data_IF_620619730117
#
_entry.id   IF_620619730117
#
_cell.length_a   1.000
_cell.length_b   1.000
_cell.length_c   1.000
_cell.angle_alpha   90.00
_cell.angle_beta   90.00
_cell.angle_gamma   90.00
#
_symmetry.space_group_name_H-M   'P 1'
#
loop_
_entity.id
_entity.type
_entity.pdbx_description
1 polymer ?
#
# COMPACT_ATOMS: atom_id res chain seq x y z
N UNK A 1 80.99 75.65 16.20
CA UNK A 1 80.58 74.36 16.46
C UNK A 1 79.37 74.25 17.46
N UNK A 2 78.11 74.31 17.21
CA UNK A 2 77.16 73.64 16.17
C UNK A 2 76.26 74.15 15.70
N UNK A 3 75.60 74.04 14.65
CA UNK A 3 74.73 74.33 13.79
C UNK A 3 73.28 73.34 13.35
N UNK A 4 72.12 73.97 13.93
CA UNK A 4 70.95 73.12 13.80
C UNK A 4 70.29 73.22 12.76
N UNK A 5 69.86 71.96 11.89
CA UNK A 5 68.39 72.16 11.09
C UNK A 5 67.20 71.48 11.42
N UNK A 6 66.17 72.22 11.28
CA UNK A 6 64.45 71.58 11.04
C UNK A 6 64.22 71.33 9.85
N UNK A 7 63.37 70.30 10.23
CA UNK A 7 62.20 69.78 9.26
C UNK A 7 61.30 69.11 10.05
N UNK A 8 60.24 69.14 10.06
CA UNK A 8 59.02 69.22 8.59
C UNK A 8 57.98 68.40 8.90
N UNK A 9 56.88 68.43 8.67
CA UNK A 9 55.64 68.02 9.53
C UNK A 9 55.24 67.23 8.20
N UNK A 10 54.31 66.14 8.77
CA UNK A 10 53.37 65.25 8.11
C UNK A 10 52.03 65.01 8.80
N UNK A 11 51.15 65.37 8.11
CA UNK A 11 49.67 64.77 7.20
C UNK A 11 48.92 64.22 8.59
N UNK A 12 47.83 64.40 9.06
CA UNK A 12 46.72 64.20 9.43
C UNK A 12 45.82 62.98 8.64
N UNK A 13 46.29 61.76 8.91
CA UNK A 13 45.20 61.06 7.75
C UNK A 13 43.57 60.49 8.56
N UNK A 14 42.28 60.81 7.96
CA UNK A 14 41.72 60.21 8.88
C UNK A 14 41.38 58.83 8.81
N UNK A 15 41.13 57.96 10.18
CA UNK A 15 40.41 56.43 10.35
C UNK A 15 38.99 56.15 9.53
N UNK A 16 38.85 55.66 8.81
CA UNK A 16 37.86 55.11 8.31
C UNK A 16 36.87 54.61 8.90
N UNK A 17 35.54 54.19 9.32
CA UNK A 17 34.86 53.61 10.81
C UNK A 17 34.84 52.06 10.39
N UNK A 18 33.70 51.47 11.49
CA UNK A 18 33.86 49.72 10.96
C UNK A 18 33.02 49.55 10.42
N UNK A 19 32.93 48.81 9.55
CA UNK A 19 31.90 48.02 8.21
C UNK A 19 31.40 47.18 9.56
N UNK A 20 29.93 47.39 9.41
CA UNK A 20 29.13 46.19 10.43
C UNK A 20 29.32 44.81 9.63
N UNK A 21 30.37 43.56 9.95
CA UNK A 21 29.61 42.63 9.53
C UNK A 21 28.28 41.94 9.81
N UNK A 22 27.70 42.16 8.62
CA UNK A 22 26.04 41.36 8.83
C UNK A 22 26.62 39.78 8.40
N UNK A 23 26.76 38.97 9.48
CA UNK A 23 26.66 37.26 9.07
C UNK A 23 25.33 37.12 9.00
N UNK A 24 24.52 37.43 7.67
CA UNK A 24 23.06 36.65 7.70
C UNK A 24 23.46 35.28 7.22
N UNK A 25 24.04 33.87 8.07
CA UNK A 25 23.97 32.99 7.99
C UNK A 25 22.51 32.49 7.32
N UNK A 26 22.51 32.30 5.64
CA UNK A 26 21.10 31.73 5.26
C UNK A 26 21.11 30.34 5.83
N UNK A 27 19.76 30.27 6.63
CA UNK A 27 19.68 28.93 7.43
C UNK A 27 18.83 28.68 6.12
N UNK A 28 19.76 27.03 5.24
CA UNK A 28 19.75 26.41 4.36
C UNK A 28 17.93 25.84 4.53
N UNK A 29 17.26 25.84 3.53
CA UNK A 29 15.89 24.94 3.55
C UNK A 29 16.35 23.07 3.84
N UNK A 30 15.84 22.69 5.24
CA UNK A 30 15.98 21.50 5.02
C UNK A 30 14.82 21.01 4.46
N UNK A 31 15.28 19.43 3.94
CA UNK A 31 13.94 18.77 3.45
C UNK A 31 12.66 19.18 4.20
N UNK A 32 13.19 18.84 5.64
CA UNK A 32 12.40 18.98 6.13
C UNK A 32 11.12 20.37 6.40
N UNK A 33 11.74 21.16 6.03
CA UNK A 33 11.39 23.19 5.63
C UNK A 33 10.27 22.55 4.17
N UNK A 34 10.53 21.64 3.45
CA UNK A 34 9.87 21.49 2.47
C UNK A 34 8.53 20.70 2.64
N UNK A 35 8.46 20.37 3.64
CA UNK A 35 7.45 19.21 4.14
C UNK A 35 7.79 17.95 4.19
N UNK A 36 8.70 17.77 3.75
CA UNK A 36 8.94 16.44 3.53
C UNK A 36 9.74 15.63 5.09
N UNK A 37 9.29 15.15 5.96
CA UNK A 37 9.89 14.28 6.52
C UNK A 37 10.24 12.96 6.55
N UNK A 38 11.46 12.91 5.78
CA UNK A 38 12.23 12.00 5.24
C UNK A 38 12.12 10.33 6.51
N UNK A 39 12.49 11.07 7.82
CA UNK A 39 12.54 9.67 8.63
C UNK A 39 11.22 9.54 9.07
N UNK A 40 10.25 9.93 8.62
CA UNK A 40 8.87 9.38 8.70
C UNK A 40 8.41 8.65 7.55
N UNK A 41 8.79 9.04 6.71
CA UNK A 41 8.72 8.10 5.39
C UNK A 41 9.88 6.71 5.48
N UNK A 42 11.11 6.93 5.95
CA UNK A 42 11.85 5.66 6.27
C UNK A 42 11.25 4.99 6.88
N UNK A 43 10.99 5.34 8.44
CA UNK A 43 10.07 4.70 9.66
C UNK A 43 9.15 3.56 8.51
N UNK A 44 7.81 4.48 8.09
CA UNK A 44 6.76 3.82 7.11
C UNK A 44 7.28 2.65 6.32
N UNK A 45 8.17 2.71 5.44
CA UNK A 45 8.80 1.89 4.35
C UNK A 45 9.57 0.73 5.38
N UNK A 46 10.19 0.89 6.70
CA UNK A 46 10.39 -0.35 6.74
C UNK A 46 9.76 -0.74 7.83
N UNK A 47 8.34 -0.67 8.15
CA UNK A 47 7.65 -1.57 8.67
C UNK A 47 6.56 -1.94 7.89
N UNK A 48 6.08 -1.39 6.52
CA UNK A 48 5.62 -2.00 5.56
C UNK A 48 6.74 -3.14 5.13
N UNK A 49 7.80 -3.20 4.84
CA UNK A 49 8.35 -4.06 3.89
C UNK A 49 8.83 -5.31 5.72
N UNK A 50 8.77 -5.03 7.07
CA UNK A 50 8.87 -5.93 7.87
C UNK A 50 7.50 -6.65 7.93
N UNK A 51 6.17 -6.05 7.49
CA UNK A 51 4.73 -6.33 7.72
C UNK A 51 4.52 -7.32 6.20
N UNK A 52 5.46 -7.07 5.10
CA UNK A 52 5.49 -8.01 3.59
C UNK A 52 6.28 -9.31 3.98
N UNK A 53 7.44 -8.86 4.98
CA UNK A 53 8.59 -9.95 5.05
C UNK A 53 7.67 -11.10 5.93
N UNK A 54 6.88 -11.10 6.97
CA UNK A 54 5.54 -11.72 7.66
C UNK A 54 5.39 -12.75 7.12
N UNK A 55 4.93 -12.29 5.39
CA UNK A 55 3.96 -13.54 5.22
C UNK A 55 5.13 -14.69 4.08
N UNK A 56 6.59 -14.14 3.89
CA UNK A 56 7.08 -15.14 3.64
C UNK A 56 6.96 -17.03 3.59
N UNK A 57 7.28 -17.58 2.82
CA UNK A 57 7.19 -18.99 2.96
C UNK A 57 8.01 -19.50 2.23
N UNK A 58 8.72 -20.81 2.18
CA UNK A 58 9.20 -21.60 1.68
C UNK A 58 8.95 -21.25 -0.11
N UNK A 59 10.05 -21.23 -0.95
CA UNK A 59 9.53 -20.75 -2.14
C UNK A 59 9.96 -19.08 -2.61
N UNK A 60 9.76 -18.25 -1.19
CA UNK A 60 10.58 -17.01 -1.56
C UNK A 60 12.02 -16.91 -1.68
N UNK A 61 12.41 -16.11 -3.03
CA UNK A 61 13.63 -16.18 -3.08
C UNK A 61 14.49 -14.59 -3.11
N UNK A 62 13.18 -13.90 -2.84
CA UNK A 62 13.61 -12.44 -3.15
C UNK A 62 13.53 -11.40 -1.68
N UNK A 63 13.91 -10.45 -1.18
CA UNK A 63 13.65 -9.41 -0.62
C UNK A 63 12.63 -8.62 -0.88
N UNK A 64 12.04 -7.81 -0.17
CA UNK A 64 10.85 -6.26 -0.22
C UNK A 64 11.97 -5.55 -0.90
N UNK A 65 11.94 -4.61 -2.30
CA UNK A 65 12.74 -4.17 -2.55
C UNK A 65 13.59 -4.52 -3.68
N UNK A 66 13.47 -5.73 -4.32
CA UNK A 66 13.79 -5.84 -5.46
C UNK A 66 13.16 -5.78 -6.87
N UNK A 67 14.11 -5.89 -7.76
CA UNK A 67 13.31 -5.19 -8.98
C UNK A 67 12.14 -6.19 -9.26
N UNK A 68 11.77 -7.17 -8.55
CA UNK A 68 11.33 -8.12 -8.80
C UNK A 68 10.40 -9.41 -7.85
N UNK A 69 9.81 -9.87 -7.64
CA UNK A 69 9.56 -11.00 -6.23
C UNK A 69 9.74 -12.18 -7.54
N UNK A 70 10.54 -12.98 -6.93
CA UNK A 70 10.79 -14.49 -7.18
C UNK A 70 10.19 -15.90 -6.19
N UNK A 71 9.55 -16.46 -6.85
CA UNK A 71 9.32 -18.25 -6.30
C UNK A 71 9.32 -18.74 -6.67
N UNK A 72 10.57 -19.97 -6.11
CA UNK A 72 10.24 -21.19 -6.59
C UNK A 72 9.70 -22.46 -6.56
N UNK A 73 8.52 -23.02 -7.52
CA UNK A 73 8.10 -23.57 -7.71
C UNK A 73 7.98 -24.83 -7.02
N UNK A 74 9.16 -25.36 -7.14
CA UNK A 74 9.91 -26.62 -6.25
C UNK A 74 10.11 -26.83 -4.99
N UNK A 75 9.67 -25.67 -4.25
CA UNK A 75 9.17 -25.23 -2.98
C UNK A 75 8.02 -26.15 -2.63
N UNK A 76 6.83 -26.42 -3.69
CA UNK A 76 5.25 -26.46 -3.22
C UNK A 76 5.26 -28.02 -3.11
N UNK A 77 6.04 -28.84 -3.33
CA UNK A 77 6.69 -30.57 -3.38
C UNK A 77 6.88 -31.38 -4.73
N UNK A 78 6.34 -32.24 -5.10
CA UNK A 78 6.54 -33.16 -6.03
C UNK A 78 5.20 -32.41 -7.44
N UNK A 79 5.96 -32.09 -7.89
CA UNK A 79 4.80 -31.37 -9.23
C UNK A 79 4.69 -32.58 -10.23
N UNK A 80 3.63 -32.86 -10.87
CA UNK A 80 3.46 -33.33 -11.94
C UNK A 80 3.15 -33.01 -13.18
N UNK A 81 2.09 -32.32 -13.33
CA UNK A 81 1.82 -31.64 -14.54
C UNK A 81 1.04 -30.26 -14.17
N UNK A 82 2.12 -29.16 -13.22
CA UNK A 82 1.84 -28.02 -12.35
C UNK A 82 1.06 -27.03 -13.66
N UNK A 83 0.07 -26.15 -13.53
CA UNK A 83 -0.45 -25.09 -14.13
C UNK A 83 -0.78 -24.22 -13.19
N UNK A 84 -0.22 -22.82 -13.80
CA UNK A 84 -0.76 -21.62 -13.27
C UNK A 84 -2.09 -20.98 -13.26
N UNK A 85 -2.55 -20.92 -12.42
CA UNK A 85 -3.45 -19.66 -12.52
C UNK A 85 -3.41 -18.84 -11.73
N UNK A 86 -3.79 -17.57 -12.45
CA UNK A 86 -4.03 -16.09 -11.97
C UNK A 86 -5.26 -15.59 -12.14
N UNK A 87 -5.45 -14.70 -11.29
CA UNK A 87 -6.48 -13.39 -11.30
C UNK A 87 -6.00 -11.74 -10.90
N UNK A 88 -6.74 -11.18 -11.15
CA UNK A 88 -6.67 -9.57 -10.53
C UNK A 88 -7.86 -9.47 -10.43
N UNK A 89 -7.75 -8.69 -9.52
CA UNK A 89 -9.13 -7.72 -8.94
C UNK A 89 -8.94 -6.19 -8.35
N UNK A 90 -9.96 -6.08 -7.91
CA UNK A 90 -10.16 -4.54 -6.99
C UNK A 90 -11.07 -4.89 -5.64
N UNK A 91 -10.98 -3.66 -4.90
CA UNK A 91 -11.91 -3.70 -4.21
C UNK A 91 -13.59 -3.23 -4.30
N UNK A 92 -12.86 -1.93 -5.17
CA UNK A 92 -14.14 -1.07 -6.07
C UNK A 92 -14.61 -0.32 -4.94
N UNK A 93 -15.85 -0.29 -5.09
CA UNK A 93 -16.82 0.93 -4.44
C UNK A 93 -16.80 0.51 -2.79
N UNK A 94 -16.73 -0.28 -2.60
CA UNK A 94 -16.43 -0.62 -1.05
C UNK A 94 -15.43 0.07 -0.26
N UNK A 95 -14.73 0.89 -1.07
CA UNK A 95 -13.68 1.55 -0.49
C UNK A 95 -13.72 3.49 0.03
N UNK A 96 -15.73 3.49 -0.99
CA UNK A 96 -15.67 4.72 -0.02
C UNK A 96 -16.60 4.48 1.20
N UNK A 97 -16.90 3.55 1.48
CA UNK A 97 -17.15 3.12 2.95
C UNK A 97 -15.65 3.17 3.45
N UNK A 98 -14.41 2.90 3.55
CA UNK A 98 -13.17 2.83 4.14
C UNK A 98 -12.82 4.45 4.29
N UNK A 99 -13.12 5.27 3.19
CA UNK A 99 -12.73 6.58 3.60
C UNK A 99 -13.17 7.13 4.18
N UNK A 100 -14.87 7.05 4.32
CA UNK A 100 -16.36 7.42 4.83
C UNK A 100 -16.25 7.07 6.23
N UNK A 101 -15.37 6.42 6.68
CA UNK A 101 -15.18 5.51 8.06
C UNK A 101 -13.88 5.64 8.71
N UNK A 102 -12.64 5.98 7.87
CA UNK A 102 -11.40 5.84 8.24
C UNK A 102 -10.82 4.45 8.62
N UNK A 103 -11.82 3.13 8.27
CA UNK A 103 -11.64 1.75 8.53
C UNK A 103 -10.65 1.32 7.29
N UNK A 104 -9.28 1.12 7.06
CA UNK A 104 -8.42 0.63 5.94
C UNK A 104 -8.13 -0.62 6.53
N UNK A 105 -8.10 -1.01 7.31
CA UNK A 105 -7.41 -2.61 7.97
C UNK A 105 -7.70 -3.79 7.18
N UNK A 106 -9.16 -3.75 6.63
CA UNK A 106 -9.60 -5.02 6.26
C UNK A 106 -10.15 -4.79 4.83
N UNK A 107 -9.93 -3.39 4.00
CA UNK A 107 -9.96 -3.46 2.50
C UNK A 107 -8.58 -4.38 2.05
N UNK A 108 -7.51 -4.46 2.60
CA UNK A 108 -6.23 -5.17 2.71
C UNK A 108 -7.06 -6.54 2.16
N UNK A 109 -7.28 -7.03 3.32
CA UNK A 109 -7.78 -8.46 3.37
C UNK A 109 -9.15 -8.74 2.70
N UNK A 110 -10.05 -8.16 2.11
CA UNK A 110 -11.21 -7.81 1.28
C UNK A 110 -10.81 -7.95 0.20
N UNK A 111 -9.63 -7.76 -0.42
CA UNK A 111 -9.15 -7.96 -2.13
C UNK A 111 -8.05 -9.12 -2.12
N UNK A 112 -7.31 -9.23 -1.32
CA UNK A 112 -6.52 -10.83 -1.36
C UNK A 112 -7.51 -11.98 -1.17
N UNK A 113 -8.42 -12.08 -0.41
CA UNK A 113 -9.62 -13.30 -0.59
C UNK A 113 -10.43 -12.89 -1.34
N UNK A 114 -10.51 -11.93 -2.18
CA UNK A 114 -11.38 -11.67 -3.34
C UNK A 114 -10.79 -12.45 -4.98
N UNK A 115 -8.89 -12.01 -4.79
CA UNK A 115 -8.90 -13.06 -5.89
C UNK A 115 -8.12 -14.46 -5.30
N UNK A 116 -8.28 -14.43 -4.22
CA UNK A 116 -7.79 -16.01 -3.87
C UNK A 116 -9.36 -16.73 -4.18
N UNK A 117 -10.70 -16.32 -4.27
CA UNK A 117 -12.36 -17.27 -4.43
C UNK A 117 -11.81 -17.13 -6.09
N UNK A 118 -11.52 -16.36 -6.20
CA UNK A 118 -11.17 -16.54 -7.96
C UNK A 118 -10.41 -17.71 -8.53
N UNK A 119 -9.15 -17.65 -8.06
CA UNK A 119 -8.64 -19.15 -8.39
C UNK A 119 -8.88 -20.51 -7.56
N UNK A 120 -9.58 -20.43 -6.48
CA UNK A 120 -10.02 -21.73 -5.68
C UNK A 120 -11.24 -22.04 -6.07
N UNK A 121 -11.49 -21.54 -7.42
CA UNK A 121 -12.85 -22.18 -8.53
C UNK A 121 -12.91 -23.08 -8.94
N UNK A 122 -11.24 -22.88 -9.73
CA UNK A 122 -10.41 -23.56 -10.86
C UNK A 122 -9.78 -25.16 -9.66
N UNK A 123 -9.77 -24.89 -8.71
CA UNK A 123 -8.69 -25.85 -7.81
C UNK A 123 -7.40 -25.29 -7.62
N UNK A 124 -6.92 -23.66 -7.94
CA UNK A 124 -6.30 -23.12 -7.10
C UNK A 124 -5.71 -23.37 -5.98
N UNK A 125 -4.12 -23.43 -5.85
CA UNK A 125 -3.58 -23.32 -4.40
C UNK A 125 -2.99 -21.97 -4.30
N UNK A 126 -3.24 -21.06 -3.58
CA UNK A 126 -2.54 -19.63 -3.43
C UNK A 126 -0.96 -19.48 -3.76
N UNK A 127 0.03 -19.14 -4.59
CA UNK A 127 1.50 -19.42 -3.93
C UNK A 127 2.06 -18.08 -3.44
N UNK A 128 1.67 -16.63 -4.57
CA UNK A 128 2.21 -15.40 -4.26
C UNK A 128 1.05 -14.22 -4.57
N UNK A 129 1.41 -13.52 -3.95
CA UNK A 129 0.18 -12.04 -4.22
C UNK A 129 1.45 -10.71 -4.46
N UNK A 130 0.56 -10.02 -5.51
CA UNK A 130 1.53 -8.92 -5.50
C UNK A 130 0.26 -7.84 -5.52
N UNK A 131 0.67 -6.15 -5.19
CA UNK A 131 -0.60 -5.73 -4.83
C UNK A 131 -0.20 -3.99 -5.54
N UNK A 132 -1.21 -3.15 -6.01
CA UNK A 132 -0.98 -2.01 -6.49
C UNK A 132 -1.95 -0.96 -6.25
N UNK A 133 -0.99 0.01 -5.38
CA UNK A 133 -1.69 0.87 -4.68
C UNK A 133 -2.00 2.45 -5.39
N UNK A 134 -3.18 3.09 -5.33
CA UNK A 134 -2.76 4.24 -6.37
C UNK A 134 -3.59 5.31 -5.46
N UNK A 135 -3.11 6.92 -5.31
CA UNK A 135 -3.66 7.56 -4.43
C UNK A 135 -3.12 9.18 -4.66
N UNK A 136 -3.91 9.86 -3.92
CA UNK A 136 -3.48 11.22 -4.69
C UNK A 136 -2.65 12.08 -3.13
N UNK A 137 -2.47 11.87 -2.17
CA UNK A 137 -0.87 11.92 -1.86
C UNK A 137 -0.84 10.56 -0.91
N UNK A 138 0.45 10.62 -0.36
CA UNK A 138 0.63 9.52 0.57
C UNK A 138 0.42 9.52 1.78
N UNK A 139 -0.85 9.02 2.61
CA UNK A 139 -1.00 8.64 3.97
C UNK A 139 -0.07 7.18 4.37
N UNK A 140 1.17 7.67 4.97
CA UNK A 140 1.88 6.72 5.83
C UNK A 140 0.88 5.43 6.80
N UNK A 141 -0.13 6.14 7.42
CA UNK A 141 -1.09 5.12 8.23
C UNK A 141 -1.72 4.39 7.41
N UNK A 142 -2.85 5.05 6.78
CA UNK A 142 -3.34 4.15 5.61
C UNK A 142 -2.96 3.21 5.05
N UNK A 143 -1.45 3.57 4.60
CA UNK A 143 -1.07 2.54 3.52
C UNK A 143 -0.63 0.96 4.62
N UNK A 144 -0.03 1.65 5.84
CA UNK A 144 0.18 0.66 6.81
C UNK A 144 -0.96 -0.12 7.13
N UNK A 145 -2.15 0.41 7.37
CA UNK A 145 -3.22 -0.82 7.69
C UNK A 145 -3.63 -1.00 6.29
N UNK A 146 -3.87 -0.90 5.18
CA UNK A 146 -4.29 -1.37 4.07
C UNK A 146 -3.29 -2.32 3.55
N UNK A 147 -1.59 -2.54 3.94
CA UNK A 147 -0.74 -3.43 3.87
C UNK A 147 -0.74 -4.84 4.70
N UNK A 148 -1.12 -3.77 5.63
CA UNK A 148 -1.36 -5.13 7.06
C UNK A 148 -2.61 -5.81 6.34
N UNK A 149 -3.33 -5.77 6.36
CA UNK A 149 -4.82 -6.14 5.80
C UNK A 149 -4.13 -7.00 4.51
N UNK A 150 -3.88 -6.72 3.74
CA UNK A 150 -3.26 -7.53 2.50
C UNK A 150 -2.49 -8.92 3.10
N UNK A 151 -1.18 -8.24 4.14
CA UNK A 151 -0.02 -9.55 4.62
C UNK A 151 -0.82 -10.34 5.76
N UNK A 152 -2.12 -9.86 5.94
CA UNK A 152 -3.03 -10.72 7.16
C UNK A 152 -3.31 -12.26 6.38
N UNK A 153 -4.27 -11.53 5.46
CA UNK A 153 -5.13 -12.75 4.30
C UNK A 153 -4.05 -13.56 3.53
N UNK A 154 -2.87 -12.93 3.23
CA UNK A 154 -1.93 -13.58 2.61
C UNK A 154 -1.16 -14.85 3.65
N UNK A 155 -1.39 -14.41 4.79
CA UNK A 155 -0.39 -15.36 5.90
C UNK A 155 -1.75 -17.08 6.08
N UNK A 156 -3.12 -16.04 6.41
CA UNK A 156 -4.19 -16.39 6.66
C UNK A 156 -4.43 -17.89 5.63
N UNK A 157 -4.48 -17.40 4.44
CA UNK A 157 -4.12 -18.67 3.05
C UNK A 157 -2.85 -19.05 2.53
N UNK A 158 -1.92 -18.66 3.29
CA UNK A 158 -0.60 -19.47 2.91
C UNK A 158 0.02 -18.91 1.94
N UNK A 159 -0.28 -18.04 1.01
CA UNK A 159 0.22 -17.02 0.27
C UNK A 159 1.01 -16.18 0.90
N UNK A 160 2.37 -15.73 -0.40
CA UNK A 160 3.13 -14.76 0.42
C UNK A 160 3.07 -12.90 -0.69
N UNK A 161 3.22 -12.51 0.23
CA UNK A 161 3.10 -10.74 -0.88
C UNK A 161 4.31 -10.71 -0.83
N UNK A 162 4.72 -10.15 -2.34
CA UNK A 162 6.27 -10.54 -2.51
C UNK A 162 6.58 -9.19 -3.45
N UNK A 163 5.56 -8.83 -3.42
CA UNK A 163 6.03 -7.44 -4.11
C UNK A 163 4.61 -6.95 -4.33
N UNK A 164 4.89 -4.85 -4.72
CA UNK A 164 3.59 -3.91 -4.81
C UNK A 164 4.39 -3.04 -5.56
N UNK A 165 3.31 -2.23 -6.09
CA UNK A 165 4.07 -1.02 -6.35
C UNK A 165 2.94 0.28 -5.78
N UNK A 166 3.23 1.39 -5.49
CA UNK A 166 2.45 2.69 -5.08
C UNK A 166 3.04 3.90 -5.96
N UNK A 167 1.67 4.12 -6.26
CA UNK A 167 1.44 5.56 -7.60
C UNK A 167 1.15 6.76 -6.51
N UNK A 168 1.75 7.81 -6.26
CA UNK A 168 1.15 9.22 -5.97
C UNK A 168 0.65 9.67 -7.16
N UNK A 169 -0.59 10.26 -7.48
CA UNK A 169 -1.12 11.25 -8.57
C UNK A 169 -2.26 12.01 -8.17
N UNK A 170 -2.05 12.90 -7.56
CA UNK A 170 -2.59 14.00 -6.73
C UNK A 170 -4.27 15.05 -7.78
N UNK A 171 -3.46 14.55 -9.50
CA UNK A 171 -4.69 15.00 -10.30
C UNK A 171 -5.57 14.23 -10.84
N UNK A 172 -5.60 12.56 -10.08
CA UNK A 172 -6.23 11.53 -10.72
C UNK A 172 -7.14 11.26 -9.27
N UNK A 173 -6.46 11.33 -8.13
CA UNK A 173 -7.21 10.66 -7.00
C UNK A 173 -7.60 12.02 -5.87
N UNK A 174 -8.54 12.29 -5.49
CA UNK A 174 -8.94 12.84 -4.19
C UNK A 174 -7.78 12.78 -2.99
N UNK A 175 -8.07 14.21 -1.77
CA UNK A 175 -7.44 13.58 -0.62
C UNK A 175 -8.02 12.44 0.06
N UNK A 176 -7.14 11.67 0.49
CA UNK A 176 -7.66 10.99 1.36
C UNK A 176 -8.21 9.23 0.56
N UNK A 177 -8.16 9.72 -1.09
CA UNK A 177 -9.01 8.63 -1.57
C UNK A 177 -7.91 8.08 -2.09
N UNK A 178 -7.96 6.27 -2.30
CA UNK A 178 -7.21 5.52 -2.99
C UNK A 178 -7.72 4.54 -4.07
N UNK A 179 -6.83 3.61 -4.87
CA UNK A 179 -7.21 2.64 -5.12
C UNK A 179 -6.53 1.24 -5.16
N UNK A 180 -6.95 0.39 -5.09
CA UNK A 180 -6.40 -0.80 -4.37
C UNK A 180 -6.64 -1.86 -5.51
N UNK A 181 -5.66 -2.57 -5.93
CA UNK A 181 -5.38 -3.67 -6.98
C UNK A 181 -4.88 -4.82 -6.75
N UNK A 182 -4.99 -6.11 -6.72
CA UNK A 182 -4.54 -6.88 -6.82
C UNK A 182 -4.25 -8.37 -7.51
N UNK A 183 -3.29 -9.26 -7.62
CA UNK A 183 -2.71 -10.13 -8.82
C UNK A 183 -2.47 -11.31 -8.02
N UNK A 184 -2.85 -12.30 -7.78
CA UNK A 184 -2.79 -13.62 -7.09
C UNK A 184 -2.56 -14.55 -8.40
N UNK A 185 -1.29 -15.23 -7.93
CA UNK A 185 -0.93 -16.22 -9.09
C UNK A 185 -1.01 -17.68 -7.80
N UNK A 186 -1.71 -18.92 -8.37
CA UNK A 186 -1.66 -20.28 -7.64
C UNK A 186 -1.40 -21.03 -8.67
N UNK A 187 -1.54 -22.40 -8.28
CA UNK A 187 -1.13 -23.29 -8.62
C UNK A 187 -2.05 -24.56 -8.90
N UNK A 188 -2.22 -25.14 -9.83
CA UNK A 188 -3.46 -26.33 -10.25
C UNK A 188 -2.48 -27.52 -10.68
N UNK A 189 -2.64 -28.65 -10.26
CA UNK A 189 -2.18 -29.89 -11.07
C UNK A 189 -3.22 -30.18 -12.29
N UNK A 190 -2.88 -29.98 -13.81
CA UNK A 190 -3.93 -30.29 -14.22
C UNK A 190 -4.77 -30.92 -14.64
N UNK A 191 -4.59 -32.32 -14.37
CA UNK A 191 -5.74 -33.55 -13.93
C UNK A 191 -7.10 -32.94 -12.90
N UNK A 192 -6.32 -32.20 -11.94
CA UNK A 192 -7.60 -31.57 -10.78
C UNK A 192 -8.16 -30.46 -11.39
N UNK A 193 -7.85 -29.51 -12.44
CA UNK A 193 -8.14 -28.72 -13.01
C UNK A 193 -10.20 -28.85 -12.10
N UNK A 194 -10.75 -27.71 -11.85
CA UNK A 194 -12.44 -27.43 -11.90
C UNK A 194 -12.81 -27.33 -12.80
N UNK A 195 -13.52 -27.12 -13.96
CA UNK A 195 -13.86 -26.54 -14.73
C UNK A 195 -15.66 -27.04 -15.34
N UNK A 196 -16.18 -27.43 -14.26
CA UNK A 196 -17.72 -28.03 -14.22
C UNK A 196 -18.02 -29.14 -15.33
N UNK A 197 -17.18 -29.42 -16.53
CA UNK A 197 -17.43 -30.69 -16.93
C UNK A 197 -18.37 -31.85 -16.73
N UNK A 198 -17.68 -32.41 -15.51
CA UNK A 198 -18.54 -33.22 -14.51
C UNK A 198 -19.81 -33.30 -13.74
N UNK A 199 -20.15 -32.05 -13.90
CA UNK A 199 -21.71 -31.35 -13.06
C UNK A 199 -22.86 -32.40 -13.98
N UNK A 200 -23.66 -33.43 -13.64
CA UNK A 200 -24.82 -34.19 -13.93
C UNK A 200 -25.83 -33.82 -12.87
N UNK A 201 -26.92 -34.59 -13.80
CA UNK A 201 -28.01 -34.84 -13.14
C UNK A 201 -28.04 -35.14 -11.53
N UNK A 202 -28.66 -35.00 -10.48
CA UNK A 202 -28.67 -35.82 -9.38
C UNK A 202 -27.32 -35.13 -8.53
N UNK A 203 -26.49 -34.29 -9.10
CA UNK A 203 -25.46 -33.40 -8.24
C UNK A 203 -26.35 -32.49 -7.36
N UNK A 204 -25.67 -31.94 -5.93
CA UNK A 204 -25.83 -31.20 -4.99
C UNK A 204 -25.63 -30.05 -4.75
N UNK A 205 -26.07 -28.86 -4.66
CA UNK A 205 -25.45 -27.35 -4.26
C UNK A 205 -25.42 -27.07 -3.62
N UNK A 206 -23.85 -26.86 -2.87
CA UNK A 206 -23.95 -26.70 -1.45
C UNK A 206 -23.22 -24.82 -1.49
N UNK A 207 -23.78 -24.70 -0.70
CA UNK A 207 -23.42 -23.16 -0.49
C UNK A 207 -22.82 -22.53 1.06
N UNK A 208 -21.52 -21.98 0.71
CA UNK A 208 -21.16 -21.65 1.86
C UNK A 208 -21.26 -19.70 2.08
N UNK A 209 -21.54 -20.10 3.34
CA UNK A 209 -22.59 -18.36 4.12
C UNK A 209 -21.30 -17.78 3.84
N UNK A 210 -21.75 -16.33 3.24
CA UNK A 210 -20.85 -15.17 3.51
C UNK A 210 -20.69 -14.23 4.37
N UNK A 211 -19.66 -13.69 4.73
CA UNK A 211 -19.49 -12.08 5.86
C UNK A 211 -20.43 -11.62 5.38
N UNK A 212 -21.63 -11.41 4.64
CA UNK A 212 -21.99 -10.78 3.97
C UNK A 212 -22.09 -10.04 3.01
N UNK A 213 -21.68 -8.98 2.43
CA UNK A 213 -21.63 -7.61 0.74
C UNK A 213 -20.46 -8.55 0.35
N UNK A 214 -19.30 -8.87 0.84
CA UNK A 214 -17.82 -9.26 0.37
C UNK A 214 -17.37 -7.71 -0.35
N UNK A 215 -17.11 -7.94 -1.21
CA UNK A 215 -16.31 -6.94 -2.49
C UNK A 215 -17.63 -6.41 -3.18
N UNK A 216 -18.78 -6.85 -3.30
CA UNK A 216 -19.83 -6.48 -4.31
C UNK A 216 -21.04 -5.60 -3.67
N UNK A 217 -21.77 -4.81 -4.56
CA UNK A 217 -23.05 -4.22 -4.48
C UNK A 217 -22.79 -3.10 -3.26
N UNK A 218 -21.89 -2.78 -2.79
CA UNK A 218 -21.52 -1.36 -2.53
C UNK A 218 -22.12 0.06 -2.92
N UNK A 219 -22.11 -0.26 -4.08
CA UNK A 219 -22.54 1.33 -4.76
C UNK A 219 -24.24 1.01 -4.95
N UNK A 220 -24.79 -0.10 -4.75
CA UNK A 220 -26.18 -0.36 -4.48
C UNK A 220 -26.72 0.24 -3.08
N UNK A 221 -25.90 -0.74 -2.12
CA UNK A 221 -26.01 -0.56 -0.84
C UNK A 221 -25.79 1.38 -0.33
N UNK A 222 -25.03 1.57 -0.91
CA UNK A 222 -24.44 3.55 -0.23
C UNK A 222 -25.65 4.21 -1.01
N UNK A 223 -26.33 4.00 -2.22
CA UNK A 223 -27.77 4.63 -2.78
C UNK A 223 -29.06 4.29 -2.16
N UNK A 224 -28.92 3.15 -1.23
CA UNK A 224 -30.19 2.51 -0.31
C UNK A 224 -29.97 3.64 0.63
N UNK A 225 -28.87 3.22 1.49
CA UNK A 225 -28.56 3.55 2.63
C UNK A 225 -28.38 5.41 2.62
N UNK A 226 -27.40 5.38 2.34
CA UNK A 226 -27.41 7.20 2.41
C UNK A 226 -27.69 8.45 1.71
N UNK A 227 -28.17 7.48 0.28
CA UNK A 227 -29.09 8.82 -0.40
C UNK A 227 -30.37 9.02 -0.14
N UNK A 228 -30.98 7.27 -0.37
CA UNK A 228 -32.45 7.78 0.23
C UNK A 228 -32.94 7.02 1.51
N UNK A 229 -32.43 6.73 2.08
CA UNK A 229 -32.89 6.35 3.63
C UNK A 229 -32.13 7.52 4.78
N UNK A 230 -30.88 8.18 4.20
CA UNK A 230 -30.69 9.19 4.91
C UNK A 230 -29.67 9.35 6.21
N UNK A 231 -29.25 7.77 6.36
CA UNK A 231 -27.95 7.12 7.12
C UNK A 231 -27.05 7.76 6.97
N UNK A 232 -26.12 7.51 8.36
CA UNK A 232 -24.67 7.98 7.81
C UNK A 232 -24.07 6.57 8.42
N UNK A 233 -22.73 6.61 8.28
CA UNK A 233 -22.24 5.50 8.66
C UNK A 233 -22.32 4.58 9.82
N UNK A 234 -22.30 5.52 10.96
CA UNK A 234 -22.34 6.02 12.48
C UNK A 234 -23.88 5.66 12.66
N UNK A 235 -24.63 5.51 12.29
CA UNK A 235 -26.01 5.59 12.13
C UNK A 235 -26.61 4.22 12.91
N UNK A 236 -27.29 4.21 14.59
CA UNK A 236 -27.30 2.64 14.43
C UNK A 236 -28.91 2.37 13.74
N UNK A 237 -28.86 1.25 13.35
CA UNK A 237 -30.14 0.60 13.20
C UNK A 237 -30.70 -0.26 14.47
N UNK A 238 -31.57 -0.10 14.88
CA UNK A 238 -32.08 -0.76 16.10
C UNK A 238 -32.31 -2.11 15.65
N UNK A 239 -32.80 -3.14 14.26
CA UNK A 239 -32.85 -4.36 14.19
C UNK A 239 -31.76 -4.73 13.54
N UNK A 240 -30.66 -4.12 14.03
CA UNK A 240 -29.21 -4.71 13.06
C UNK A 240 -28.27 -4.77 14.46
N UNK A 241 -27.97 -5.59 15.54
CA UNK A 241 -27.51 -5.21 16.96
C UNK A 241 -25.71 -5.51 16.70
#
# INVERSE_FOLDING_TARGET
MPGSVKRGGRERVARPAPTARRNGAARGLTYKDAGVDIDAKMRAIQRLRLIARGTFRKGVLTDIGSFGGLFDLTATGPLHHPVLVSSTDGVGSKLKIAFQTGQHKTVGMDLVNHCINDILVQGGIPLFFLDYIAMGKLDADIMIDVVAGLARACRDSGCALIGGETAEMPDFYKPGEYDLAGFIVGLVERELVIDGSRIASGDVLIGLASSGLHTNGYSLARKILFERRGLKPESRVPELN
#
